data_IF_769323364256
#
_entry.id   IF_769323364256
#
_cell.length_a   1.000
_cell.length_b   1.000
_cell.length_c   1.000
_cell.angle_alpha   90.00
_cell.angle_beta   90.00
_cell.angle_gamma   90.00
#
_symmetry.space_group_name_H-M   'P 1'
#
loop_
_entity.id
_entity.type
_entity.pdbx_description
1 polymer ?
#
# COMPACT_ATOMS: atom_id res chain seq x y z
N UNK A 1 -10.05 12.19 3.69
CA UNK A 1 -10.04 10.93 3.63
C UNK A 1 -11.77 10.13 4.26
N UNK A 2 -11.95 9.78 5.36
CA UNK A 2 -13.03 8.77 5.97
C UNK A 2 -14.65 9.65 4.94
N UNK A 3 -14.38 10.56 4.96
CA UNK A 3 -16.35 10.70 3.88
C UNK A 3 -16.31 10.70 2.51
N UNK A 4 -14.72 10.61 2.38
CA UNK A 4 -14.68 10.29 0.58
C UNK A 4 -14.69 8.90 0.55
N UNK A 5 -14.93 8.06 1.53
CA UNK A 5 -14.74 6.52 1.49
C UNK A 5 -15.86 5.94 2.15
N UNK A 6 -17.00 6.41 2.75
CA UNK A 6 -18.19 6.45 3.31
C UNK A 6 -19.26 6.74 2.42
N UNK A 7 -20.71 5.49 2.36
CA UNK A 7 -21.80 6.10 1.83
C UNK A 7 -21.98 7.27 1.57
N UNK A 8 -22.89 7.89 1.03
CA UNK A 8 -23.39 9.09 1.29
C UNK A 8 -24.75 9.45 2.41
N UNK A 9 -25.42 8.25 3.01
CA UNK A 9 -26.07 7.71 4.39
C UNK A 9 -24.82 7.87 5.38
N UNK A 10 -24.24 7.66 5.01
CA UNK A 10 -22.77 7.45 6.41
C UNK A 10 -23.16 6.42 7.38
N UNK A 11 -23.54 5.38 7.10
CA UNK A 11 -23.79 4.10 7.88
C UNK A 11 -23.08 3.11 8.07
N UNK A 12 -22.49 3.06 7.06
CA UNK A 12 -21.02 2.13 6.81
C UNK A 12 -20.01 2.28 7.34
N UNK A 13 -19.16 3.38 8.00
CA UNK A 13 -18.23 4.00 8.36
C UNK A 13 -17.15 3.08 9.37
N UNK A 14 -18.29 2.11 10.19
CA UNK A 14 -17.17 1.34 10.82
C UNK A 14 -16.63 0.16 10.10
N UNK A 15 -17.53 -0.52 9.13
CA UNK A 15 -17.08 -1.73 8.37
C UNK A 15 -15.55 -1.20 7.54
N UNK A 16 -15.68 0.07 6.99
CA UNK A 16 -14.62 0.51 6.28
C UNK A 16 -13.90 1.25 7.07
N UNK A 17 -13.46 1.50 8.22
CA UNK A 17 -12.78 2.16 9.18
C UNK A 17 -11.59 1.71 9.20
N UNK A 18 -11.31 0.19 9.64
CA UNK A 18 -9.81 -0.32 9.25
C UNK A 18 -8.85 -0.08 8.16
N UNK A 19 -9.57 -0.36 6.89
CA UNK A 19 -9.29 -0.28 5.74
C UNK A 19 -8.64 1.76 4.91
N UNK A 20 -9.39 2.46 5.94
CA UNK A 20 -9.14 3.47 5.72
C UNK A 20 -7.90 4.10 6.34
N UNK A 21 -8.09 3.64 7.89
CA UNK A 21 -6.95 3.65 8.77
C UNK A 21 -5.17 3.12 7.91
N UNK A 22 -5.80 1.71 7.28
CA UNK A 22 -4.52 1.11 6.88
C UNK A 22 -3.79 2.09 5.49
N UNK A 23 -5.02 2.48 4.69
CA UNK A 23 -4.63 3.25 3.75
C UNK A 23 -3.67 4.93 4.16
N UNK A 24 -4.29 5.32 5.19
CA UNK A 24 -3.69 6.38 5.98
C UNK A 24 -2.11 6.28 6.22
N UNK A 25 -2.00 4.93 7.11
CA UNK A 25 -0.93 4.29 7.76
C UNK A 25 -0.02 4.10 6.75
N UNK A 26 0.10 3.99 5.80
CA UNK A 26 0.33 2.93 4.32
C UNK A 26 1.22 4.15 3.70
N UNK A 27 0.14 4.96 3.46
CA UNK A 27 0.67 6.70 2.75
C UNK A 27 2.00 7.12 2.95
N UNK A 28 2.61 8.07 2.43
CA UNK A 28 3.72 8.67 2.54
C UNK A 28 3.51 10.09 2.54
N UNK A 29 3.92 10.71 3.66
CA UNK A 29 3.58 12.35 4.14
C UNK A 29 4.47 12.68 2.95
N UNK A 30 4.40 14.11 2.10
CA UNK A 30 4.89 14.96 1.55
C UNK A 30 6.13 15.72 2.19
N UNK A 31 5.74 16.39 3.35
CA UNK A 31 6.36 16.87 4.54
C UNK A 31 7.91 15.87 5.34
N UNK A 32 7.69 14.69 5.52
CA UNK A 32 8.67 13.87 6.16
C UNK A 32 9.33 12.99 4.67
N UNK A 33 8.83 12.14 3.78
CA UNK A 33 8.73 11.66 2.89
C UNK A 33 8.58 10.00 3.00
N UNK A 34 8.08 10.04 4.96
CA UNK A 34 7.51 8.40 5.07
C UNK A 34 6.52 8.27 5.62
N UNK A 35 5.70 6.86 5.65
CA UNK A 35 5.00 6.52 5.99
C UNK A 35 4.74 6.61 7.80
N UNK A 36 3.85 6.64 7.90
CA UNK A 36 3.77 6.32 9.29
C UNK A 36 3.73 5.19 10.30
N UNK A 37 3.72 3.94 9.37
CA UNK A 37 3.93 2.51 9.56
C UNK A 37 5.86 2.56 9.58
N UNK A 38 6.17 3.15 8.86
CA UNK A 38 7.45 3.21 8.72
C UNK A 38 8.41 3.58 9.97
N UNK A 39 7.82 4.81 10.16
CA UNK A 39 8.43 5.59 11.08
C UNK A 39 7.79 5.21 12.51
N UNK A 40 7.00 4.36 13.00
CA UNK A 40 6.42 3.73 13.94
C UNK A 40 7.49 2.16 14.01
N UNK A 41 7.36 1.50 13.02
CA UNK A 41 7.38 0.48 13.35
C UNK A 41 9.12 -0.51 12.56
N UNK A 42 9.27 0.42 11.59
CA UNK A 42 10.55 0.12 10.84
C UNK A 42 9.85 -0.58 9.67
N UNK A 43 9.49 -0.59 9.30
CA UNK A 43 8.46 -1.77 8.34
C UNK A 43 6.76 -1.04 8.03
N UNK A 44 6.77 -1.38 6.18
CA UNK A 44 5.43 -1.21 5.97
C UNK A 44 5.03 -2.51 6.04
N UNK A 45 3.90 -2.63 6.65
CA UNK A 45 2.83 -4.08 6.54
C UNK A 45 2.61 -4.44 4.75
N UNK A 46 2.48 -5.74 4.68
CA UNK A 46 2.08 -6.25 3.06
C UNK A 46 0.27 -5.80 3.14
N UNK A 47 0.42 -5.89 2.04
CA UNK A 47 -1.05 -5.37 1.42
C UNK A 47 -2.25 -5.66 2.14
N UNK A 48 -3.37 -5.42 2.10
CA UNK A 48 -4.67 -5.76 3.00
C UNK A 48 -5.19 -6.10 2.02
N UNK A 49 -5.19 -7.84 2.15
CA UNK A 49 -6.23 -8.44 1.06
C UNK A 49 -7.76 -8.75 1.76
N UNK A 50 -8.23 -7.63 1.10
CA UNK A 50 -9.48 -7.18 1.47
C UNK A 50 -10.46 -8.51 1.04
N UNK A 51 -11.51 -9.31 1.44
CA UNK A 51 -11.81 -10.26 1.21
C UNK A 51 -13.29 -10.32 0.45
N UNK A 52 -13.68 -8.94 0.31
CA UNK A 52 -15.01 -8.38 0.29
C UNK A 52 -15.50 -6.78 -0.46
N UNK A 53 -14.98 -6.41 -1.46
CA UNK A 53 -15.76 -5.08 -2.06
C UNK A 53 -16.53 -5.27 -2.77
N UNK A 54 -17.19 -4.76 -2.71
CA UNK A 54 -18.18 -4.28 -3.68
C UNK A 54 -17.68 -4.04 -4.88
N UNK A 55 -17.80 -4.35 -6.46
CA UNK A 55 -17.16 -4.15 -7.77
C UNK A 55 -17.02 -2.57 -8.01
N UNK A 56 -17.58 -2.12 -7.15
CA UNK A 56 -17.90 -0.62 -7.80
C UNK A 56 -17.53 0.28 -6.27
N UNK A 57 -16.95 -0.09 -5.38
CA UNK A 57 -17.45 0.62 -3.97
C UNK A 57 -16.32 1.64 -3.94
N UNK A 58 -15.44 1.58 -4.44
CA UNK A 58 -14.18 3.00 -4.73
C UNK A 58 -13.06 2.78 -5.89
N UNK A 59 -13.81 3.61 -6.61
CA UNK A 59 -12.98 3.57 -8.06
C UNK A 59 -11.76 4.70 -7.42
N UNK A 60 -11.60 5.09 -6.62
CA UNK A 60 -10.02 6.16 -6.37
C UNK A 60 -9.34 5.00 -5.83
N UNK A 61 -10.05 4.57 -3.92
CA UNK A 61 -8.92 3.33 -3.24
C UNK A 61 -8.65 2.39 -4.31
N UNK A 62 -9.65 1.67 -5.35
CA UNK A 62 -9.36 0.77 -6.38
C UNK A 62 -7.90 0.77 -7.26
N UNK A 63 -7.69 2.75 -7.33
CA UNK A 63 -7.04 2.89 -8.35
C UNK A 63 -5.74 2.77 -7.45
N UNK A 64 -5.80 3.67 -6.47
CA UNK A 64 -4.84 3.68 -5.42
C UNK A 64 -4.08 1.98 -5.05
N UNK A 65 -4.98 1.33 -4.38
CA UNK A 65 -4.69 -0.26 -3.89
C UNK A 65 -3.74 -0.65 -6.00
N UNK A 66 -4.47 -0.61 -6.82
CA UNK A 66 -3.93 -1.27 -7.92
C UNK A 66 -2.31 0.10 -8.33
N UNK A 67 -2.55 0.97 -7.72
CA UNK A 67 -1.07 1.55 -7.92
C UNK A 67 -0.17 1.20 -6.66
N UNK A 68 -0.34 0.85 -5.37
CA UNK A 68 0.24 0.58 -4.41
C UNK A 68 0.78 -1.47 -5.09
N UNK A 69 -0.25 -1.60 -5.37
CA UNK A 69 0.10 -3.15 -6.23
C UNK A 69 1.10 -3.47 -7.09
N UNK A 70 1.30 -2.07 -8.66
CA UNK A 70 2.05 -2.03 -8.85
C UNK A 70 3.30 -1.48 -8.73
N UNK A 71 3.61 -0.41 -7.69
CA UNK A 71 4.38 -0.04 -7.59
C UNK A 71 5.19 -1.00 -6.32
N UNK A 72 5.08 -2.10 -5.40
CA UNK A 72 5.48 -3.08 -4.75
C UNK A 72 5.90 -4.32 -5.59
N UNK A 73 5.29 -4.27 -6.79
CA UNK A 73 6.20 -5.70 -7.80
C UNK A 73 7.04 -5.00 -8.16
N UNK A 74 6.94 -3.31 -8.50
CA UNK A 74 8.49 -3.00 -9.46
C UNK A 74 9.27 -2.78 -7.89
N UNK A 75 9.14 -2.37 -6.71
CA UNK A 75 10.73 -2.49 -6.08
C UNK A 75 10.74 -4.20 -5.74
N UNK A 76 9.94 -5.00 -5.96
CA UNK A 76 10.18 -6.07 -5.77
C UNK A 76 10.94 -6.69 -7.00
N UNK A 77 11.01 -6.52 -8.11
CA UNK A 77 11.76 -6.31 -9.71
C UNK A 77 13.11 -5.89 -9.35
N UNK A 78 13.06 -4.53 -8.70
CA UNK A 78 13.89 -4.06 -8.54
C UNK A 78 15.40 -4.64 -7.54
N UNK A 79 14.47 -5.07 -6.24
CA UNK A 79 15.03 -5.93 -5.72
C UNK A 79 16.01 -6.97 -6.01
N UNK A 80 15.03 -7.61 -6.90
CA UNK A 80 15.66 -8.90 -7.41
C UNK A 80 16.59 -8.70 -8.05
N UNK A 81 16.52 -7.63 -9.39
CA UNK A 81 17.85 -7.46 -10.48
C UNK A 81 19.62 -6.71 -9.41
N UNK A 82 19.14 -6.15 -8.14
CA UNK A 82 20.54 -5.70 -7.41
C UNK A 82 20.76 -7.12 -6.91
N UNK A 83 20.02 -8.03 -6.57
CA UNK A 83 20.54 -9.12 -6.30
C UNK A 83 21.26 -10.13 -7.19
N UNK A 84 20.48 -10.07 -8.28
CA UNK A 84 21.22 -11.21 -9.48
C UNK A 84 22.62 -10.03 -9.80
N UNK A 85 22.51 -9.06 -10.09
CA UNK A 85 23.77 -7.98 -10.14
C UNK A 85 24.67 -8.59 -8.58
N UNK A 86 24.19 -8.49 -7.79
CA UNK A 86 25.46 -8.94 -6.29
C UNK A 86 25.79 -10.12 -6.63
N UNK A 87 25.17 -11.14 -6.82
CA UNK A 87 25.48 -12.49 -7.03
C UNK A 87 26.30 -12.59 -8.20
N UNK A 88 26.09 -12.40 -9.32
CA UNK A 88 26.83 -12.46 -10.28
C UNK A 88 28.75 -11.38 -9.88
N UNK A 89 28.51 -10.47 -9.62
CA UNK A 89 29.62 -9.68 -9.31
C UNK A 89 30.27 -10.68 -8.20
N UNK A 90 30.00 -11.48 -7.69
CA UNK A 90 30.68 -12.78 -6.52
C UNK A 90 31.13 -14.22 -6.54
N UNK A 91 31.16 -14.23 -8.49
CA UNK A 91 31.40 -15.69 -9.02
C UNK A 91 32.87 -14.96 -9.09
N UNK A 92 34.13 -15.52 -8.63
CA UNK A 92 35.11 -15.35 -9.27
C UNK A 92 35.30 -16.58 -10.39
N UNK A 93 36.39 -15.74 -11.67
CA UNK A 93 36.64 -16.67 -12.42
C UNK A 93 37.75 -18.11 -12.05
#
# INVERSE_FOLDING_TARGET
>A
MLRACITPNQTDWVAKLPAIEFAVNTSRSESTGYSPFLLNTGRVPRAMVWNNPAKDEYPSVRVYAQKMKQLSAHDSLEARVKQTRHATSRRPS
#
